data_IF_902851689524
#
_entry.id   IF_902851689524
#
_cell.length_a   1.000
_cell.length_b   1.000
_cell.length_c   1.000
_cell.angle_alpha   90.00
_cell.angle_beta   90.00
_cell.angle_gamma   90.00
#
_symmetry.space_group_name_H-M   'P 1'
#
loop_
_entity.id
_entity.type
_entity.pdbx_description
1 polymer ?
#
# COMPACT_ATOMS: atom_id res chain seq x y z
N UNK A 1 17.04 -10.44 6.41
CA UNK A 1 17.12 -11.18 7.84
C UNK A 1 16.64 -12.74 7.80
N UNK A 2 15.53 -13.28 6.95
CA UNK A 2 15.47 -14.70 6.79
C UNK A 2 15.81 -15.34 5.55
N UNK A 3 15.93 -14.65 4.51
CA UNK A 3 17.13 -14.82 3.94
C UNK A 3 18.42 -13.88 4.63
N UNK A 4 19.30 -14.49 4.21
CA UNK A 4 20.44 -14.63 5.49
C UNK A 4 20.99 -15.59 6.34
N UNK A 5 19.47 -16.19 6.59
CA UNK A 5 19.49 -17.60 7.61
C UNK A 5 19.89 -18.94 7.35
N UNK A 6 20.28 -19.37 7.69
CA UNK A 6 20.69 -20.61 7.07
C UNK A 6 19.25 -21.79 6.35
N UNK A 7 20.00 -22.27 5.47
CA UNK A 7 18.99 -23.42 4.32
C UNK A 7 18.05 -24.00 5.56
N UNK A 8 18.37 -24.45 6.74
CA UNK A 8 17.68 -25.28 7.77
C UNK A 8 16.95 -24.25 7.91
N UNK A 9 17.14 -22.60 8.69
CA UNK A 9 16.01 -22.12 9.38
C UNK A 9 15.05 -21.46 8.45
N UNK A 10 15.71 -20.86 6.89
CA UNK A 10 14.57 -20.70 5.97
C UNK A 10 13.58 -21.73 5.66
N UNK A 11 14.08 -22.84 5.37
CA UNK A 11 12.86 -24.13 5.63
C UNK A 11 11.94 -24.18 6.13
N UNK A 12 12.29 -24.22 7.64
CA UNK A 12 11.43 -24.16 8.90
C UNK A 12 10.37 -22.93 8.49
N UNK A 13 11.03 -21.80 8.87
CA UNK A 13 10.55 -20.48 8.57
C UNK A 13 9.05 -20.17 7.45
N UNK A 14 9.81 -20.90 6.04
CA UNK A 14 9.15 -20.71 5.25
C UNK A 14 7.38 -21.88 5.34
N UNK A 15 7.83 -23.28 6.10
CA UNK A 15 6.82 -24.14 6.63
C UNK A 15 5.89 -23.73 7.53
N UNK A 16 6.35 -23.05 8.77
CA UNK A 16 5.66 -22.24 9.43
C UNK A 16 4.92 -21.10 8.80
N UNK A 17 5.60 -20.29 7.84
CA UNK A 17 4.75 -19.02 7.46
C UNK A 17 3.32 -19.97 6.44
N UNK A 18 3.69 -20.75 5.98
CA UNK A 18 2.77 -21.69 5.32
C UNK A 18 1.54 -22.06 6.11
N UNK A 19 1.86 -22.84 7.14
CA UNK A 19 0.99 -23.03 8.37
C UNK A 19 0.40 -21.97 9.06
N UNK A 20 1.05 -20.95 9.22
CA UNK A 20 0.38 -19.49 9.63
C UNK A 20 -0.30 -18.75 8.73
N UNK A 21 -0.23 -18.94 7.32
CA UNK A 21 -1.07 -18.05 5.95
C UNK A 21 -2.86 -19.38 5.94
N UNK A 22 -2.42 -20.96 6.42
CA UNK A 22 -3.36 -21.41 6.15
C UNK A 22 -4.50 -20.87 7.75
N UNK A 23 -4.12 -21.07 8.77
CA UNK A 23 -4.62 -20.54 9.45
C UNK A 23 -5.29 -18.99 9.81
N UNK A 24 -4.52 -18.29 9.31
CA UNK A 24 -5.12 -16.97 9.20
C UNK A 24 -6.34 -16.57 8.46
N UNK A 25 -6.22 -17.44 6.98
CA UNK A 25 -6.89 -17.63 5.84
C UNK A 25 -8.41 -18.11 6.73
N UNK A 26 -7.88 -19.32 7.29
CA UNK A 26 -9.49 -19.58 8.13
C UNK A 26 -10.22 -18.74 8.91
N UNK A 27 -9.10 -18.24 10.33
CA UNK A 27 -9.50 -17.07 11.08
C UNK A 27 -10.38 -16.21 10.35
N UNK A 28 -10.08 -15.86 9.85
CA UNK A 28 -10.14 -14.58 9.30
C UNK A 28 -11.50 -14.58 7.87
N UNK A 29 -12.03 -15.97 7.46
CA UNK A 29 -13.49 -15.64 6.69
C UNK A 29 -14.41 -15.27 7.74
N UNK A 30 -15.14 -15.00 6.35
CA UNK A 30 -16.37 -14.33 7.17
C UNK A 30 -17.69 -15.52 7.71
N UNK A 31 -17.96 -15.26 8.82
CA UNK A 31 -18.86 -16.03 9.78
C UNK A 31 -17.96 -17.42 10.63
N UNK A 32 -16.85 -17.27 10.46
CA UNK A 32 -15.78 -18.61 10.93
C UNK A 32 -15.13 -17.98 12.16
N UNK A 33 -15.45 -17.92 13.46
CA UNK A 33 -14.53 -17.41 14.48
C UNK A 33 -13.74 -18.21 14.98
N UNK A 34 -12.86 -19.40 14.37
CA UNK A 34 -11.98 -19.95 14.79
C UNK A 34 -11.48 -20.99 13.40
N UNK A 35 -10.06 -21.23 13.78
CA UNK A 35 -9.51 -21.85 12.67
C UNK A 35 -9.86 -23.80 13.05
N UNK A 36 -9.56 -24.88 12.42
CA UNK A 36 -10.17 -26.23 13.07
C UNK A 36 -8.74 -26.15 14.42
N UNK A 37 -9.18 -27.22 14.90
CA UNK A 37 -8.96 -27.50 16.17
C UNK A 37 -7.08 -27.54 15.77
N UNK A 38 -6.74 -29.13 14.74
CA UNK A 38 -5.41 -28.75 13.72
C UNK A 38 -4.22 -27.47 13.62
N UNK A 39 -5.11 -26.85 12.69
CA UNK A 39 -4.36 -25.83 12.41
C UNK A 39 -3.98 -24.63 13.57
N UNK A 40 -4.29 -24.75 14.48
CA UNK A 40 -4.33 -24.14 16.14
C UNK A 40 -3.38 -24.72 16.61
N UNK A 41 -3.18 -25.93 17.07
CA UNK A 41 -2.17 -26.48 17.37
C UNK A 41 -0.67 -26.23 16.03
N UNK A 42 -0.92 -26.35 15.50
CA UNK A 42 0.21 -26.04 14.26
C UNK A 42 0.60 -24.52 14.13
N UNK A 43 -0.11 -24.21 14.14
CA UNK A 43 0.08 -22.43 14.47
C UNK A 43 0.87 -22.14 15.58
N UNK A 44 0.62 -23.12 17.18
CA UNK A 44 1.21 -22.54 18.43
C UNK A 44 2.80 -23.11 18.06
N UNK A 45 2.52 -24.64 17.54
CA UNK A 45 3.82 -24.71 17.42
C UNK A 45 4.90 -23.63 16.47
N UNK A 46 4.25 -23.51 15.75
CA UNK A 46 5.37 -22.50 14.29
C UNK A 46 5.41 -21.34 15.24
N UNK A 47 4.46 -20.70 16.17
CA UNK A 47 4.83 -19.76 17.07
C UNK A 47 6.11 -19.74 17.35
N UNK A 48 6.05 -20.51 18.42
CA UNK A 48 7.21 -20.83 19.65
C UNK A 48 8.54 -21.50 18.17
N UNK A 49 8.34 -22.10 17.83
CA UNK A 49 9.51 -22.39 16.87
C UNK A 49 10.34 -21.54 16.00
N UNK A 50 9.32 -20.67 15.25
CA UNK A 50 9.61 -19.93 14.11
C UNK A 50 9.65 -18.12 14.50
N UNK A 51 8.08 -17.76 14.79
CA UNK A 51 7.63 -16.41 14.62
C UNK A 51 7.82 -15.59 16.10
N UNK A 52 8.07 -16.92 17.47
CA UNK A 52 8.45 -15.90 18.82
C UNK A 52 9.61 -14.73 18.44
N UNK A 53 11.08 -15.64 17.67
CA UNK A 53 12.20 -15.17 17.95
C UNK A 53 11.91 -13.87 16.66
N UNK A 54 11.03 -13.73 15.81
CA UNK A 54 11.17 -12.44 15.09
C UNK A 54 10.06 -11.69 14.91
N UNK A 55 9.02 -11.80 15.69
CA UNK A 55 8.28 -10.87 16.34
C UNK A 55 9.21 -9.99 17.78
N UNK A 56 10.20 -10.94 18.61
CA UNK A 56 11.07 -10.13 19.75
C UNK A 56 12.08 -9.22 19.08
N UNK A 57 12.54 -9.62 17.90
CA UNK A 57 13.35 -8.74 16.77
C UNK A 57 12.65 -7.45 16.16
N UNK A 58 11.34 -7.80 16.06
CA UNK A 58 10.34 -6.66 15.82
C UNK A 58 9.87 -5.72 16.69
N UNK A 59 10.03 -5.92 17.88
CA UNK A 59 9.48 -5.49 19.21
C UNK A 59 7.69 -5.54 19.33
N UNK A 60 7.43 -6.75 18.36
CA UNK A 60 5.58 -6.91 18.47
C UNK A 60 5.42 -8.30 19.30
N UNK A 61 6.77 -8.65 19.95
CA UNK A 61 5.99 -10.50 21.04
C UNK A 61 4.87 -10.06 22.40
N UNK A 62 5.12 -9.04 22.60
CA UNK A 62 3.94 -8.97 23.73
C UNK A 62 2.92 -8.03 22.94
N UNK A 63 2.64 -7.49 21.80
CA UNK A 63 1.71 -6.86 21.17
C UNK A 63 0.14 -7.34 21.65
N UNK A 64 -0.49 -7.31 22.15
CA UNK A 64 -2.05 -7.25 22.18
C UNK A 64 -2.65 -7.23 21.30
N UNK A 65 -2.67 -5.76 20.57
CA UNK A 65 -3.55 -5.33 19.20
C UNK A 65 -2.69 -4.42 19.17
N UNK A 66 -2.78 -4.53 17.73
CA UNK A 66 -2.10 -3.78 17.02
C UNK A 66 -3.09 -3.08 15.61
N UNK A 67 -3.10 -2.05 15.95
CA UNK A 67 -3.51 -0.75 14.47
C UNK A 67 -3.13 -0.01 13.71
N UNK A 68 -3.98 0.15 12.53
CA UNK A 68 -3.17 0.57 11.54
C UNK A 68 -4.25 1.39 10.59
N UNK A 69 -3.56 2.86 10.48
CA UNK A 69 -4.82 3.52 10.16
C UNK A 69 -3.96 4.59 9.11
N UNK A 70 -4.67 5.62 8.82
CA UNK A 70 -4.18 7.26 8.22
C UNK A 70 -3.89 6.86 6.23
N UNK A 71 -3.73 5.11 5.53
CA UNK A 71 -4.18 4.61 4.52
C UNK A 71 -4.91 3.37 4.66
N UNK A 72 -5.29 2.99 3.29
CA UNK A 72 -5.56 1.45 3.20
C UNK A 72 -4.57 0.35 3.52
N UNK A 73 -4.27 -0.36 3.87
CA UNK A 73 -3.38 -1.27 4.21
C UNK A 73 -3.62 -2.54 3.12
N UNK A 74 -3.17 -3.09 2.14
CA UNK A 74 -3.47 -4.20 1.45
C UNK A 74 -3.44 -5.40 2.76
N UNK A 75 -4.66 -6.13 2.05
CA UNK A 75 -5.03 -7.42 2.64
C UNK A 75 -4.25 -8.51 2.98
N UNK A 76 -2.80 -8.45 2.10
CA UNK A 76 -1.59 -9.41 2.14
C UNK A 76 -1.13 -9.12 3.55
N UNK A 77 -0.93 -7.87 3.67
CA UNK A 77 -0.15 -7.29 4.84
C UNK A 77 -1.08 -7.67 6.30
N UNK A 78 -2.68 -7.97 6.29
CA UNK A 78 -3.18 -8.31 7.27
C UNK A 78 -2.92 -9.80 7.55
N UNK A 79 -3.63 -10.65 6.42
CA UNK A 79 -3.00 -11.66 6.54
C UNK A 79 -1.83 -12.41 6.83
N UNK A 80 -0.40 -11.43 6.51
CA UNK A 80 0.92 -11.81 6.80
C UNK A 80 1.41 -11.70 8.00
N UNK A 81 0.50 -10.41 9.33
CA UNK A 81 0.94 -9.86 10.33
C UNK A 81 -0.27 -11.26 11.38
N UNK A 82 -1.30 -11.74 10.90
CA UNK A 82 -2.23 -12.71 11.24
C UNK A 82 -1.53 -13.56 11.48
N UNK A 83 -1.16 -14.41 10.17
CA UNK A 83 -0.08 -15.80 10.28
C UNK A 83 1.03 -15.57 11.23
N UNK A 84 1.75 -14.59 11.09
CA UNK A 84 2.98 -14.26 12.75
C UNK A 84 1.94 -14.89 13.71
N UNK A 85 0.75 -14.32 14.37
CA UNK A 85 0.01 -14.37 15.19
C UNK A 85 -0.11 -12.94 15.85
N UNK A 86 -0.16 -12.08 15.02
CA UNK A 86 -0.35 -10.43 15.22
C UNK A 86 -1.35 -10.17 15.37
N UNK A 87 -2.10 -9.81 15.90
CA UNK A 87 -3.93 -9.00 16.23
C UNK A 87 -3.57 -8.01 15.04
N UNK A 88 -3.29 -7.76 13.82
CA UNK A 88 -3.72 -6.75 13.05
C UNK A 88 -5.00 -6.01 12.71
N UNK A 89 -5.41 -4.43 13.20
CA UNK A 89 -6.85 -4.18 12.43
C UNK A 89 -6.40 -3.01 12.13
N UNK A 90 -7.29 -3.26 11.25
CA UNK A 90 -7.57 -1.39 10.48
C UNK A 90 -8.35 -0.81 10.78
N UNK A 91 -8.41 0.36 11.18
CA UNK A 91 -9.25 1.65 11.99
C UNK A 91 -9.04 2.95 10.73
N UNK A 92 -10.62 3.41 10.74
CA UNK A 92 -10.56 4.64 9.35
C UNK A 92 -11.43 5.46 10.35
N UNK A 93 -11.14 6.92 10.01
CA UNK A 93 -11.51 7.90 10.63
C UNK A 93 -10.32 9.02 10.07
N UNK A 94 -10.75 10.61 10.09
CA UNK A 94 -9.83 11.53 10.12
C UNK A 94 -10.21 12.28 11.23
N UNK A 95 -9.51 14.02 10.61
CA UNK A 95 -9.65 14.67 11.97
C UNK A 95 -10.59 15.22 12.40
N UNK A 96 -11.64 15.43 11.49
CA UNK A 96 -13.22 15.73 11.68
C UNK A 96 -14.08 14.79 12.14
N UNK A 97 -13.26 14.20 12.18
CA UNK A 97 -14.39 12.97 13.51
C UNK A 97 -13.59 12.37 14.84
N UNK A 98 -12.29 13.50 15.42
CA UNK A 98 -11.83 13.08 15.96
C UNK A 98 -10.72 12.02 16.12
N UNK A 99 -10.33 11.40 15.11
CA UNK A 99 -9.30 10.11 14.89
C UNK A 99 -10.24 9.00 14.13
N UNK A 100 -10.88 8.00 14.97
CA UNK A 100 -11.57 6.98 14.76
C UNK A 100 -12.83 6.82 14.60
N UNK A 101 -13.16 6.41 13.56
CA UNK A 101 -14.79 6.29 13.62
C UNK A 101 -15.32 4.73 13.41
N UNK A 102 -14.48 3.87 12.79
CA UNK A 102 -14.63 2.82 12.33
C UNK A 102 -13.02 2.00 12.78
N UNK A 103 -13.48 0.60 13.60
CA UNK A 103 -12.19 -0.23 13.82
C UNK A 103 -12.54 -1.50 13.30
N UNK A 104 -11.92 -2.77 13.13
CA UNK A 104 -11.90 -4.28 13.11
C UNK A 104 -12.42 -4.76 14.47
N UNK A 105 -13.54 -5.25 14.97
CA UNK A 105 -13.43 -5.83 16.32
C UNK A 105 -12.37 -6.96 16.11
N UNK A 106 -11.98 -7.67 17.73
CA UNK A 106 -11.10 -8.56 17.93
C UNK A 106 -11.51 -9.64 17.21
N UNK A 107 -12.74 -10.18 16.93
CA UNK A 107 -13.04 -11.67 16.31
C UNK A 107 -13.57 -11.48 14.97
N UNK A 108 -13.97 -10.23 14.50
CA UNK A 108 -14.28 -10.43 13.01
C UNK A 108 -12.92 -9.04 12.31
N UNK A 109 -11.86 -9.65 12.20
CA UNK A 109 -10.95 -9.19 11.31
C UNK A 109 -11.33 -9.72 9.65
N UNK A 110 -11.82 -8.57 9.02
CA UNK A 110 -11.90 -8.90 7.36
C UNK A 110 -10.78 -7.96 6.66
N UNK A 111 -9.98 -8.57 6.02
CA UNK A 111 -8.96 -8.07 5.41
C UNK A 111 -9.31 -6.77 4.05
N UNK A 112 -10.32 -7.23 3.54
CA UNK A 112 -10.61 -6.30 2.50
C UNK A 112 -11.46 -5.04 3.18
N UNK A 113 -11.93 -4.95 4.29
CA UNK A 113 -12.97 -3.59 4.90
C UNK A 113 -11.69 -3.25 5.98
N UNK A 114 -12.30 -1.80 6.72
CA UNK A 114 -11.70 -1.39 7.65
C UNK A 114 -12.48 -1.46 9.12
N UNK A 115 -13.57 -2.19 9.14
CA UNK A 115 -14.00 -2.79 10.12
C UNK A 115 -15.67 -2.42 10.33
N UNK A 116 -16.18 -2.40 11.64
CA UNK A 116 -17.30 -1.59 11.98
C UNK A 116 -17.52 -0.41 12.47
N UNK A 117 -18.82 0.54 12.18
CA UNK A 117 -18.38 1.98 13.21
C UNK A 117 -18.13 1.53 14.88
N UNK A 118 -17.84 2.52 14.92
CA UNK A 118 -17.48 2.30 16.69
C UNK A 118 -19.20 2.67 17.47
N UNK A 119 -19.59 2.54 18.54
CA UNK A 119 -20.46 2.86 19.29
C UNK A 119 -20.99 4.08 19.02
N UNK A 120 -22.03 4.76 19.13
CA UNK A 120 -22.65 6.09 18.56
C UNK A 120 -21.96 6.54 17.39
N UNK A 121 -21.82 5.88 16.73
CA UNK A 121 -21.13 6.53 14.93
C UNK A 121 -21.99 5.51 13.88
N UNK A 122 -23.00 6.29 13.58
CA UNK A 122 -23.98 6.09 12.44
C UNK A 122 -22.73 6.03 11.06
N UNK A 123 -23.08 5.17 9.89
CA UNK A 123 -22.43 5.41 9.10
C UNK A 123 -23.76 5.11 7.75
N UNK A 124 -23.77 6.13 6.42
CA UNK A 124 -24.15 6.21 5.24
C UNK A 124 -23.47 6.54 4.38
N UNK A 125 -24.15 5.41 3.03
CA UNK A 125 -23.31 5.63 1.65
C UNK A 125 -24.35 6.26 1.06
N UNK A 126 -23.24 7.61 0.36
CA UNK A 126 -24.79 8.68 -0.67
C UNK A 126 -24.52 8.04 -2.05
N UNK A 127 -25.49 8.70 -2.53
CA UNK A 127 -25.64 8.23 -3.91
C UNK A 127 -24.30 7.99 -4.80
N UNK A 128 -23.89 8.87 -4.92
CA UNK A 128 -22.18 9.09 -5.74
C UNK A 128 -21.05 8.38 -4.89
N UNK A 129 -21.61 7.16 -3.69
CA UNK A 129 -20.98 6.70 -3.10
C UNK A 129 -19.74 6.79 -1.64
N UNK A 130 -20.09 8.42 -1.54
CA UNK A 130 -19.10 9.40 -0.49
C UNK A 130 -20.11 8.36 0.95
N UNK A 131 -19.28 8.46 1.78
CA UNK A 131 -19.12 8.04 3.17
C UNK A 131 -19.10 9.27 3.94
N UNK A 132 -20.74 8.49 4.88
CA UNK A 132 -21.03 10.29 5.18
C UNK A 132 -20.94 9.66 6.93
N UNK A 133 -20.48 10.37 7.76
CA UNK A 133 -20.47 9.67 9.09
C UNK A 133 -21.70 10.99 10.36
N UNK A 134 -21.77 10.58 11.19
CA UNK A 134 -22.83 10.77 11.74
C UNK A 134 -22.38 10.34 13.36
N UNK A 135 -21.47 11.23 14.50
CA UNK A 135 -20.99 10.90 15.86
C UNK A 135 -20.84 11.95 16.64
N UNK A 136 -21.16 11.75 18.16
CA UNK A 136 -20.54 12.52 19.09
C UNK A 136 -19.52 13.27 18.88
N UNK A 137 -18.36 12.35 18.22
CA UNK A 137 -16.87 12.30 17.50
C UNK A 137 -16.42 13.69 16.79
N UNK A 138 -17.72 14.00 15.65
CA UNK A 138 -17.41 15.21 14.72
C UNK A 138 -17.10 16.30 14.87
N UNK A 139 -16.49 16.91 14.38
CA UNK A 139 -16.18 18.40 14.73
C UNK A 139 -17.28 19.04 14.76
N UNK A 140 -17.17 20.34 15.51
CA UNK A 140 -18.38 21.57 15.23
C UNK A 140 -17.91 22.49 14.07
N UNK A 141 -16.75 22.15 13.29
CA UNK A 141 -16.60 22.99 12.51
C UNK A 141 -15.20 23.78 12.15
N UNK A 142 -14.77 24.10 11.03
CA UNK A 142 -13.34 25.05 10.74
C UNK A 142 -13.39 26.26 11.23
N UNK A 143 -12.41 25.89 11.65
CA UNK A 143 -11.89 27.65 12.18
C UNK A 143 -12.12 28.68 11.01
N UNK A 144 -13.04 29.70 11.37
CA UNK A 144 -12.79 31.19 10.72
C UNK A 144 -13.19 30.87 8.87
N UNK A 145 -13.99 29.45 8.88
CA UNK A 145 -14.17 29.07 7.67
C UNK A 145 -15.89 28.45 7.69
N UNK A 146 -16.62 29.28 7.49
CA UNK A 146 -18.17 28.93 7.61
C UNK A 146 -18.34 28.10 5.91
N UNK A 147 -18.26 28.71 4.90
CA UNK A 147 -18.30 27.89 3.91
C UNK A 147 -18.06 26.51 3.83
N UNK A 148 -16.65 25.95 3.92
CA UNK A 148 -15.98 24.77 3.85
C UNK A 148 -16.89 23.90 5.24
N UNK A 149 -17.26 24.86 6.42
CA UNK A 149 -17.98 24.30 7.29
C UNK A 149 -18.97 23.46 6.86
N UNK A 150 -20.15 24.62 6.06
CA UNK A 150 -21.36 24.62 5.80
C UNK A 150 -21.19 23.02 4.76
N UNK A 151 -20.53 23.51 3.74
CA UNK A 151 -19.52 22.11 2.88
C UNK A 151 -19.97 20.62 3.57
N UNK A 152 -19.13 20.69 4.92
CA UNK A 152 -18.55 19.08 5.46
C UNK A 152 -19.56 19.15 6.39
N UNK A 153 -20.56 19.81 6.88
CA UNK A 153 -21.23 19.29 7.85
C UNK A 153 -22.44 19.75 7.46
N UNK A 154 -23.24 18.73 7.15
CA UNK A 154 -25.13 18.60 6.11
C UNK A 154 -25.67 17.90 6.85
N UNK A 155 -26.48 18.99 7.16
CA UNK A 155 -27.96 17.72 8.09
C UNK A 155 -27.28 16.78 9.53
N UNK A 156 -26.63 17.33 10.45
CA UNK A 156 -25.89 16.84 11.35
C UNK A 156 -25.11 15.32 10.79
N UNK A 157 -24.70 15.11 9.50
CA UNK A 157 -23.73 14.36 8.59
C UNK A 157 -22.60 15.14 8.10
N UNK A 158 -20.88 14.36 8.86
CA UNK A 158 -19.86 14.43 7.71
C UNK A 158 -19.79 13.96 6.94
N UNK A 159 -19.35 14.89 5.49
CA UNK A 159 -18.91 14.33 4.03
C UNK A 159 -17.48 14.14 3.96
N UNK A 160 -17.06 13.17 4.51
CA UNK A 160 -15.83 12.46 4.50
C UNK A 160 -15.17 12.88 2.82
N UNK A 161 -15.78 12.98 2.29
CA UNK A 161 -14.78 12.93 0.50
C UNK A 161 -14.17 11.92 0.53
N UNK A 162 -14.60 10.96 1.13
CA UNK A 162 -13.89 9.55 0.79
C UNK A 162 -15.15 8.30 0.31
N UNK A 163 -14.85 7.90 -0.63
CA UNK A 163 -15.85 6.93 -1.27
C UNK A 163 -15.51 5.18 -0.80
N UNK A 164 -16.87 4.89 -0.35
CA UNK A 164 -16.69 3.29 -0.20
C UNK A 164 -17.75 2.67 -0.44
N UNK A 165 -18.41 1.47 0.38
CA UNK A 165 -19.56 0.68 0.46
C UNK A 165 -19.68 -0.01 1.78
N UNK A 166 -20.51 -0.13 2.42
CA UNK A 166 -21.03 -1.00 3.11
C UNK A 166 -21.93 -2.20 2.94
N UNK A 167 -20.89 -3.37 3.04
CA UNK A 167 -21.54 -4.73 3.15
C UNK A 167 -22.77 -5.11 3.86
N UNK A 168 -23.23 -5.97 3.42
CA UNK A 168 -24.35 -6.78 4.31
C UNK A 168 -24.68 -6.92 5.82
N UNK A 169 -23.02 -6.85 6.28
CA UNK A 169 -22.84 -7.63 7.82
C UNK A 169 -22.55 -6.39 8.59
N UNK A 170 -22.23 -5.17 7.96
CA UNK A 170 -22.03 -3.90 8.53
C UNK A 170 -20.53 -3.42 8.54
N UNK A 171 -19.64 -4.52 7.63
CA UNK A 171 -18.44 -3.99 7.38
C UNK A 171 -18.00 -2.73 6.30
N UNK A 172 -17.41 -1.69 6.85
CA UNK A 172 -16.78 -0.47 5.76
C UNK A 172 -15.63 -1.23 5.13
N UNK A 173 -16.21 -0.61 3.64
CA UNK A 173 -14.90 -0.83 2.63
C UNK A 173 -14.55 0.51 1.86
N UNK A 174 -12.84 1.16 2.29
CA UNK A 174 -12.90 2.42 1.96
C UNK A 174 -12.10 1.84 0.41
N UNK A 175 -12.75 2.50 -0.86
CA UNK A 175 -12.16 2.40 -1.92
C UNK A 175 -10.46 3.61 -1.79
N UNK A 176 -11.11 4.83 -2.01
CA UNK A 176 -10.09 5.99 -2.09
C UNK A 176 -10.53 7.26 -1.73
N UNK A 177 -10.19 8.30 -1.78
CA UNK A 177 -11.01 10.07 -1.83
C UNK A 177 -11.59 9.88 -3.43
N UNK A 178 -12.77 10.58 -3.47
CA UNK A 178 -13.27 10.88 -4.52
C UNK A 178 -12.19 11.67 -5.75
N UNK A 179 -12.10 12.60 -4.98
CA UNK A 179 -10.68 13.24 -6.39
C UNK A 179 -9.22 12.65 -6.64
N UNK A 180 -8.98 11.48 -5.74
CA UNK A 180 -8.37 10.66 -6.35
C UNK A 180 -7.99 9.62 -7.02
N UNK A 181 -9.56 9.12 -7.40
CA UNK A 181 -10.24 8.24 -8.27
C UNK A 181 -9.89 8.76 -9.52
N UNK A 182 -9.29 7.87 -10.63
CA UNK A 182 -9.24 8.70 -11.67
C UNK A 182 -9.66 7.51 -13.06
N UNK A 183 -9.94 8.06 -14.25
CA UNK A 183 -10.63 7.04 -15.28
C UNK A 183 -9.76 6.62 -15.73
N UNK A 184 -9.89 5.24 -16.90
CA UNK A 184 -8.88 4.78 -17.63
C UNK A 184 -10.08 5.62 -19.11
N UNK A 185 -9.18 5.29 -20.13
CA UNK A 185 -9.90 6.05 -21.62
C UNK A 185 -11.02 5.48 -21.86
N UNK A 186 -10.95 4.22 -21.50
CA UNK A 186 -12.72 3.16 -21.46
C UNK A 186 -13.87 3.62 -20.45
N UNK A 187 -13.12 4.54 -19.44
CA UNK A 187 -14.13 4.82 -18.26
C UNK A 187 -13.92 4.21 -17.07
N UNK A 188 -13.20 3.27 -17.11
CA UNK A 188 -13.04 2.06 -15.67
C UNK A 188 -12.42 2.81 -14.84
N UNK A 189 -12.52 3.18 -13.58
CA UNK A 189 -12.44 3.47 -12.47
C UNK A 189 -11.59 2.84 -12.16
N UNK A 190 -10.03 3.83 -11.75
CA UNK A 190 -8.81 3.53 -11.14
C UNK A 190 -9.01 3.70 -9.78
N UNK A 191 -8.91 3.17 -8.17
CA UNK A 191 -8.27 3.94 -7.52
C UNK A 191 -6.31 3.46 -7.11
N UNK A 192 -6.04 4.26 -7.22
CA UNK A 192 -4.23 4.24 -7.52
C UNK A 192 -3.75 3.14 -6.34
N UNK A 193 -4.30 3.41 -5.31
CA UNK A 193 -4.07 3.13 -4.31
C UNK A 193 -3.69 1.68 -3.84
N UNK A 194 -4.75 0.84 -4.50
CA UNK A 194 -5.29 -0.55 -4.44
C UNK A 194 -3.82 -1.34 -5.11
N UNK A 195 -3.67 -0.51 -6.58
CA UNK A 195 -2.14 -1.09 -7.12
C UNK A 195 -1.04 -0.83 -6.70
N UNK A 196 -0.74 0.27 -5.95
CA UNK A 196 0.55 0.47 -5.23
C UNK A 196 0.42 -0.43 -4.33
N UNK A 197 -0.53 -0.67 -2.88
CA UNK A 197 -0.21 -1.39 -2.31
C UNK A 197 -0.18 -2.76 -2.46
N UNK A 198 -0.20 -3.38 -3.60
CA UNK A 198 -0.09 -4.70 -4.05
C UNK A 198 1.66 -4.51 -4.31
N UNK A 199 2.01 -3.70 -5.46
CA UNK A 199 3.23 -3.46 -5.93
C UNK A 199 4.20 -3.67 -4.58
N UNK A 200 3.66 -2.59 -3.68
CA UNK A 200 4.76 -2.50 -2.24
C UNK A 200 5.06 -3.17 -1.24
N UNK A 201 3.79 -4.56 -1.55
CA UNK A 201 3.64 -5.77 -0.81
C UNK A 201 5.47 -6.44 -0.98
N UNK A 202 5.65 -6.23 -1.82
CA UNK A 202 7.14 -7.25 -2.65
C UNK A 202 7.71 -5.93 -1.38
N UNK A 203 9.15 -6.63 -1.11
CA UNK A 203 10.66 -6.01 -0.05
C UNK A 203 11.33 -5.20 -0.82
N UNK A 204 11.01 -5.79 -2.13
CA UNK A 204 11.82 -5.12 -2.98
C UNK A 204 11.71 -3.06 -3.16
N UNK A 205 10.26 -3.26 -3.57
CA UNK A 205 9.35 -2.04 -4.03
C UNK A 205 9.60 -1.41 -2.99
N UNK A 206 9.98 -0.03 -2.97
CA UNK A 206 9.81 1.21 -1.43
C UNK A 206 8.77 1.91 -1.90
N UNK A 207 8.53 2.22 -3.07
CA UNK A 207 7.66 2.83 -3.49
C UNK A 207 6.75 2.94 -5.27
N UNK A 208 5.78 3.26 -5.20
CA UNK A 208 5.36 3.17 -6.67
C UNK A 208 4.46 4.35 -6.77
N UNK A 209 4.05 4.92 -8.09
CA UNK A 209 3.21 5.91 -8.36
C UNK A 209 2.47 5.45 -9.59
N UNK A 210 1.37 4.99 -9.78
CA UNK A 210 0.27 4.93 -10.62
C UNK A 210 0.00 5.88 -11.16
N UNK A 211 0.06 5.71 -12.58
CA UNK A 211 -0.29 6.65 -14.20
C UNK A 211 -1.47 5.59 -14.68
N UNK A 212 -2.37 6.73 -15.07
CA UNK A 212 -3.03 6.07 -16.13
C UNK A 212 -4.27 6.69 -16.60
N UNK A 213 -4.66 8.24 -15.79
CA UNK A 213 -5.61 8.62 -16.35
C UNK A 213 -6.15 9.48 -17.62
N UNK A 214 -6.88 8.96 -18.18
CA UNK A 214 -7.30 9.01 -19.90
C UNK A 214 -6.44 8.57 -20.31
N UNK A 215 -5.76 7.00 -20.12
CA UNK A 215 -4.94 6.52 -20.78
C UNK A 215 -5.54 4.76 -20.98
N UNK A 216 -4.95 4.75 -21.78
CA UNK A 216 -5.45 3.37 -22.09
C UNK A 216 -5.16 2.25 -21.20
N UNK A 217 -4.62 2.09 -20.55
CA UNK A 217 -3.53 0.70 -19.74
C UNK A 217 -2.54 1.68 -18.41
N UNK A 218 -2.74 0.63 -17.36
CA UNK A 218 -1.95 1.59 -16.50
C UNK A 218 -0.55 1.13 -16.56
N UNK A 219 0.47 2.40 -16.25
CA UNK A 219 2.03 2.29 -15.86
C UNK A 219 2.35 2.50 -14.53
N UNK A 220 3.91 2.03 -14.26
CA UNK A 220 4.17 2.23 -12.90
C UNK A 220 6.14 3.11 -12.49
N UNK A 221 5.61 3.94 -11.77
CA UNK A 221 7.07 4.36 -11.45
C UNK A 221 7.52 3.99 -10.55
N UNK A 222 8.66 2.98 -10.18
CA UNK A 222 8.77 2.42 -9.34
C UNK A 222 10.12 2.81 -8.44
N UNK A 223 9.95 2.92 -7.01
CA UNK A 223 11.29 2.74 -6.34
C UNK A 223 11.63 2.07 -5.92
N UNK A 224 12.97 1.75 -5.81
CA UNK A 224 13.55 0.49 -5.40
C UNK A 224 13.51 0.23 -3.73
N UNK A 225 13.47 -0.50 -2.91
CA UNK A 225 14.10 -0.51 -1.42
C UNK A 225 15.39 -0.38 -1.48
N UNK A 226 15.95 0.13 -1.23
CA UNK A 226 17.70 0.60 -1.33
C UNK A 226 18.56 -0.53 0.00
N UNK A 227 17.68 -0.56 1.22
CA UNK A 227 18.39 -1.86 2.04
C UNK A 227 18.23 -3.19 1.28
N UNK A 228 17.09 -3.21 1.14
CA UNK A 228 16.62 -4.73 0.69
C UNK A 228 17.55 -5.30 -0.62
N UNK A 229 17.36 -4.38 -1.34
CA UNK A 229 17.80 -4.42 -2.97
C UNK A 229 18.89 -4.63 -2.72
N UNK A 230 20.54 -3.58 -1.79
CA UNK A 230 21.26 -3.75 -1.79
C UNK A 230 22.05 -4.67 -1.31
N UNK A 231 21.54 -5.59 -0.61
CA UNK A 231 21.78 -6.48 0.31
C UNK A 231 21.63 -7.83 -0.69
N UNK A 232 20.50 -7.27 -1.46
CA UNK A 232 20.19 -8.71 -2.74
C UNK A 232 20.91 -9.13 -3.59
N UNK A 233 21.67 -7.81 -4.03
CA UNK A 233 22.28 -7.64 -5.15
C UNK A 233 24.12 -7.67 -4.37
N UNK A 234 24.22 -7.80 -3.33
CA UNK A 234 25.79 -8.00 -2.37
C UNK A 234 25.79 -9.80 -2.66
N UNK A 235 24.60 -10.38 -2.36
CA UNK A 235 24.84 -11.35 -2.12
C UNK A 235 24.93 -12.48 -3.34
N UNK A 236 24.34 -11.61 -4.55
CA UNK A 236 24.94 -12.36 -5.83
C UNK A 236 25.71 -11.77 -6.16
N UNK A 237 26.77 -10.96 -5.90
CA UNK A 237 27.93 -10.40 -6.27
C UNK A 237 27.63 -9.60 -7.58
N UNK A 238 27.05 -8.83 -7.52
CA UNK A 238 26.57 -7.46 -8.49
C UNK A 238 27.16 -6.60 -7.71
N UNK A 239 28.03 -5.96 -8.24
CA UNK A 239 28.62 -4.56 -8.07
C UNK A 239 27.92 -3.35 -8.41
N UNK A 240 27.53 -2.27 -7.34
CA UNK A 240 27.02 -0.83 -7.63
C UNK A 240 27.83 -0.36 -6.64
N UNK A 241 27.04 0.92 -6.86
CA UNK A 241 28.11 2.14 -5.91
C UNK A 241 27.39 2.94 -5.36
N UNK A 242 25.70 3.08 -5.99
CA UNK A 242 24.99 4.19 -5.18
C UNK A 242 23.35 3.29 -5.91
N UNK A 243 22.58 4.27 -4.85
CA UNK A 243 20.76 4.09 -5.56
C UNK A 243 21.18 4.16 -7.37
N UNK A 244 21.24 5.04 -7.80
CA UNK A 244 21.21 5.51 -9.24
C UNK A 244 21.84 4.25 -10.28
N UNK A 245 22.61 3.89 -9.35
CA UNK A 245 23.53 3.04 -10.41
C UNK A 245 22.78 1.18 -10.03
N UNK A 246 22.36 0.72 -8.81
CA UNK A 246 21.24 -0.08 -8.33
C UNK A 246 20.55 -0.61 -9.00
N UNK A 247 19.43 0.89 -9.19
CA UNK A 247 17.65 0.93 -9.52
C UNK A 247 17.96 0.20 -11.25
N UNK A 248 19.09 1.14 -11.43
CA UNK A 248 19.22 0.52 -13.25
C UNK A 248 19.71 -0.87 -13.52
N UNK A 249 20.76 -1.17 -12.95
CA UNK A 249 21.05 -2.79 -12.85
C UNK A 249 20.05 -3.73 -13.95
N UNK A 250 20.42 -4.29 -14.99
CA UNK A 250 19.50 -5.37 -15.53
C UNK A 250 18.71 -6.50 -14.50
N UNK A 251 19.61 -7.36 -13.71
CA UNK A 251 19.27 -7.59 -12.77
C UNK A 251 18.22 -7.68 -11.81
N UNK A 252 18.18 -6.37 -11.58
CA UNK A 252 17.32 -5.08 -10.84
C UNK A 252 15.85 -5.05 -11.43
N UNK A 253 16.61 -4.54 -12.67
CA UNK A 253 14.97 -4.41 -13.11
C UNK A 253 14.51 -5.61 -13.76
N UNK A 254 15.03 -6.75 -14.07
CA UNK A 254 14.41 -8.14 -14.02
C UNK A 254 13.77 -8.83 -12.33
N UNK A 255 14.11 -8.48 -11.75
CA UNK A 255 13.94 -8.62 -10.31
C UNK A 255 12.16 -8.07 -10.01
N UNK A 256 12.52 -6.73 -10.60
CA UNK A 256 11.21 -5.80 -10.27
C UNK A 256 10.20 -6.53 -11.28
N UNK A 257 10.76 -6.98 -12.48
CA UNK A 257 9.76 -7.75 -13.60
C UNK A 257 9.10 -8.57 -12.71
N UNK A 258 9.53 -9.01 -12.24
CA UNK A 258 8.64 -10.57 -11.35
C UNK A 258 8.03 -10.33 -10.40
N UNK A 259 8.40 -9.24 -9.71
CA UNK A 259 7.63 -8.48 -8.63
C UNK A 259 6.47 -7.87 -8.90
N UNK A 260 6.26 -7.28 -10.00
CA UNK A 260 5.21 -6.61 -10.89
C UNK A 260 4.46 -7.75 -11.37
N UNK A 261 5.07 -8.42 -11.97
CA UNK A 261 4.13 -9.77 -12.46
C UNK A 261 3.01 -10.10 -11.73
N UNK A 262 3.59 -10.41 -10.41
CA UNK A 262 3.08 -11.08 -9.16
C UNK A 262 2.40 -10.37 -8.72
N UNK A 263 2.26 -9.26 -8.59
CA UNK A 263 1.02 -8.32 -8.35
C UNK A 263 0.20 -8.31 -9.73
N UNK A 264 0.27 -8.53 -10.42
CA UNK A 264 -0.36 -8.47 -11.36
C UNK A 264 -1.13 -9.74 -11.55
N UNK A 265 -0.80 -10.55 -11.10
CA UNK A 265 -1.90 -11.98 -10.96
C UNK A 265 -2.68 -11.96 -10.03
N UNK A 266 -2.96 -10.86 -9.32
CA UNK A 266 -3.82 -11.09 -7.91
C UNK A 266 -4.59 -9.65 -8.30
N UNK A 267 -4.00 -8.76 -9.50
CA UNK A 267 -5.25 -7.62 -10.07
C UNK A 267 -6.01 -7.55 -11.14
N UNK A 268 -7.71 -7.10 -11.04
CA UNK A 268 -8.26 -7.24 -12.07
C UNK A 268 -7.49 -7.02 -13.50
N UNK A 269 -7.72 -7.70 -14.65
CA UNK A 269 -7.24 -7.22 -15.78
C UNK A 269 -6.50 -6.11 -16.00
N UNK A 270 -8.04 -5.25 -16.33
CA UNK A 270 -7.95 -3.71 -16.37
C UNK A 270 -7.42 -2.93 -15.49
N UNK A 271 -6.60 -3.70 -14.41
CA UNK A 271 -5.76 -2.97 -13.53
C UNK A 271 -4.34 -3.22 -13.42
N UNK A 272 -3.96 -4.38 -14.58
CA UNK A 272 -2.74 -4.68 -14.33
C UNK A 272 -1.83 -3.79 -14.90
N UNK A 273 -0.23 -3.48 -14.29
CA UNK A 273 0.65 -2.34 -14.95
C UNK A 273 0.80 -2.76 -15.84
N UNK A 274 0.95 -2.17 -17.03
CA UNK A 274 1.45 -3.17 -18.26
C UNK A 274 2.91 -2.51 -18.51
N UNK A 275 3.30 -1.51 -18.14
CA UNK A 275 4.76 -0.88 -18.68
C UNK A 275 5.65 -0.64 -17.22
N UNK A 276 6.79 -0.96 -17.09
CA UNK A 276 7.17 0.19 -15.15
C UNK A 276 8.56 0.44 -15.71
N UNK A 277 9.12 1.75 -15.08
CA UNK A 277 10.15 2.68 -15.06
C UNK A 277 11.03 2.48 -13.37
N UNK A 278 11.93 1.74 -13.27
CA UNK A 278 12.89 1.90 -11.90
C UNK A 278 13.17 3.36 -12.16
N UNK A 279 12.89 3.97 -11.41
CA UNK A 279 13.47 5.64 -10.76
C UNK A 279 14.70 5.83 -10.74
N UNK A 280 15.60 6.16 -11.08
CA UNK A 280 17.03 6.17 -10.80
C UNK A 280 17.29 7.43 -8.83
N UNK A 281 16.30 7.77 -8.79
CA UNK A 281 16.30 8.64 -7.56
C UNK A 281 15.32 8.23 -6.28
N UNK A 282 14.81 8.32 -5.29
CA UNK A 282 13.84 8.19 -4.16
C UNK A 282 13.00 9.61 -4.49
N UNK A 283 11.18 9.12 -4.19
CA UNK A 283 10.45 10.27 -4.23
C UNK A 283 10.84 10.72 -3.06
N UNK A 284 11.00 12.21 -2.94
CA UNK A 284 11.46 12.74 -1.95
C UNK A 284 10.34 14.22 -1.02
N UNK A 285 9.86 14.25 -0.39
CA UNK A 285 8.86 15.42 0.82
C UNK A 285 9.76 16.87 0.09
N UNK A 286 10.96 17.12 -0.16
CA UNK A 286 11.56 18.21 -0.51
C UNK A 286 11.44 18.72 -1.87
N UNK A 287 11.27 17.70 -2.77
CA UNK A 287 11.25 18.08 -3.95
C UNK A 287 9.62 17.77 -4.64
N UNK A 288 8.99 17.93 -3.74
CA UNK A 288 7.38 18.09 -3.77
C UNK A 288 6.64 17.01 -4.32
N UNK A 289 6.91 15.85 -4.02
CA UNK A 289 6.54 14.37 -5.01
C UNK A 289 6.00 13.67 -3.64
N UNK A 290 6.24 13.93 -2.70
CA UNK A 290 5.14 13.31 -1.09
C UNK A 290 5.73 13.97 -0.41
N UNK A 291 4.14 14.37 0.87
CA UNK A 291 4.23 14.50 2.15
C UNK A 291 5.44 14.13 2.72
N UNK A 292 5.35 14.71 4.03
CA UNK A 292 6.15 14.37 5.45
C UNK A 292 4.89 13.32 5.60
N UNK A 293 4.38 12.48 5.28
CA UNK A 293 3.34 11.54 5.86
C UNK A 293 3.75 10.13 5.19
N UNK A 294 4.66 10.30 3.96
CA UNK A 294 4.82 10.03 2.75
C UNK A 294 4.04 9.41 1.79
N UNK A 295 2.90 10.63 1.99
CA UNK A 295 1.96 10.28 0.67
C UNK A 295 2.10 10.95 -0.93
N UNK A 296 2.26 9.96 -1.82
CA UNK A 296 2.93 10.78 -3.03
C UNK A 296 1.71 11.68 -3.85
N UNK A 297 2.41 12.80 -4.68
CA UNK A 297 1.96 13.81 -4.87
C UNK A 297 1.47 13.72 -6.51
N UNK A 298 0.50 12.80 -6.43
CA UNK A 298 0.70 12.35 -8.01
C UNK A 298 0.83 13.07 -9.30
N UNK A 299 0.28 14.06 -9.19
CA UNK A 299 -0.34 15.70 -9.77
C UNK A 299 1.43 15.46 -10.40
N UNK A 300 1.94 16.09 -9.29
CA UNK A 300 3.30 16.73 -9.59
C UNK A 300 3.95 15.47 -9.88
N UNK A 301 4.04 14.73 -9.54
CA UNK A 301 5.07 13.22 -10.04
C UNK A 301 4.70 13.55 -11.93
N UNK A 302 3.46 13.07 -12.14
CA UNK A 302 2.70 13.03 -13.41
C UNK A 302 3.44 14.65 -14.30
N UNK A 303 3.66 15.80 -13.89
CA UNK A 303 4.30 17.17 -14.65
C UNK A 303 5.80 16.54 -14.38
N UNK A 304 6.22 15.98 -13.53
CA UNK A 304 8.19 16.01 -13.38
C UNK A 304 8.26 14.72 -14.18
N UNK A 305 7.60 13.20 -14.51
CA UNK A 305 8.15 12.72 -15.72
C UNK A 305 7.40 12.46 -16.73
N UNK A 306 7.03 13.86 -16.99
CA UNK A 306 5.48 13.68 -17.98
C UNK A 306 6.36 12.73 -19.26
N UNK A 307 8.25 13.31 -19.82
CA UNK A 307 8.50 12.86 -20.99
C UNK A 307 8.44 11.22 -20.76
N UNK A 308 9.00 11.19 -19.38
CA UNK A 308 9.19 9.63 -19.26
C UNK A 308 7.67 8.66 -19.51
N UNK A 309 6.89 9.37 -18.43
CA UNK A 309 5.18 8.89 -18.93
C UNK A 309 4.57 8.11 -20.72
N UNK A 310 5.14 9.82 -21.14
CA UNK A 310 4.54 9.21 -22.36
C UNK A 310 5.60 8.94 -23.66
N UNK A 311 6.66 8.39 -23.18
CA UNK A 311 7.30 7.54 -23.71
C UNK A 311 6.92 5.53 -23.29
N UNK A 312 6.60 6.00 -21.90
CA UNK A 312 5.76 4.36 -21.62
C UNK A 312 4.51 4.29 -22.51
N UNK A 313 3.65 5.20 -22.89
CA UNK A 313 2.67 5.01 -24.48
C UNK A 313 3.24 5.20 -25.62
N UNK A 314 4.63 5.09 -26.01
CA UNK A 314 5.03 4.86 -27.07
C UNK A 314 5.55 3.57 -26.89
N UNK A 315 6.27 3.39 -28.35
CA UNK A 315 7.02 1.91 -28.74
C UNK A 315 8.57 2.01 -28.05
N UNK A 316 8.72 3.48 -27.69
CA UNK A 316 10.12 3.57 -27.13
C UNK A 316 10.39 2.33 -26.04
N UNK A 317 11.59 2.00 -25.67
CA UNK A 317 12.06 0.87 -24.81
C UNK A 317 12.99 2.08 -23.78
N UNK A 318 13.38 3.39 -23.75
CA UNK A 318 14.11 3.69 -22.86
C UNK A 318 13.64 5.39 -23.29
N UNK A 319 13.74 5.95 -21.98
CA UNK A 319 13.28 7.73 -22.28
C UNK A 319 14.83 8.60 -21.03
N UNK A 320 15.16 9.57 -21.90
CA UNK A 320 15.93 9.95 -21.10
C UNK A 320 14.99 11.04 -20.05
N UNK A 321 15.65 10.94 -18.85
CA UNK A 321 14.85 11.39 -17.35
C UNK A 321 15.91 12.67 -17.03
N UNK A 322 15.23 13.97 -16.86
CA UNK A 322 15.83 15.08 -16.47
C UNK A 322 15.12 15.45 -15.20
N UNK A 323 15.47 15.38 -13.76
CA UNK A 323 15.28 15.50 -12.08
C UNK A 323 16.27 16.30 -11.89
N UNK A 324 15.39 17.68 -11.48
CA UNK A 324 15.44 18.73 -10.48
C UNK A 324 15.52 18.11 -8.72
N UNK A 325 16.67 18.13 -8.06
CA UNK A 325 16.71 17.29 -6.73
C UNK A 325 17.38 18.02 -6.02
N UNK A 326 16.73 18.54 -4.61
CA UNK A 326 17.36 18.69 -3.40
C UNK A 326 17.87 18.44 -2.75
N UNK A 327 19.87 18.66 -2.66
CA UNK A 327 20.71 18.11 -1.87
C UNK A 327 19.90 18.60 -0.35
N UNK A 328 20.61 18.03 0.53
CA UNK A 328 20.79 18.16 1.95
C UNK A 328 21.17 19.14 2.67
N UNK A 329 21.99 19.80 1.15
CA UNK A 329 22.84 20.81 1.94
C UNK A 329 21.67 22.45 1.23
N UNK A 330 21.00 21.77 0.86
CA UNK A 330 20.30 22.84 -0.04
C UNK A 330 20.24 23.07 -0.91
N UNK A 331 21.38 22.59 -1.88
CA UNK A 331 21.80 22.74 -3.52
C UNK A 331 20.81 22.01 -4.30
N UNK A 332 20.78 23.14 -5.33
CA UNK A 332 19.69 22.12 -6.05
C UNK A 332 20.38 21.47 -7.58
N UNK A 333 20.43 20.39 -7.92
CA UNK A 333 21.40 19.36 -8.99
C UNK A 333 20.07 19.15 -9.88
N UNK A 334 20.48 19.22 -11.17
CA UNK A 334 19.62 18.64 -12.37
C UNK A 334 20.55 17.79 -12.91
N UNK A 335 20.05 16.17 -12.60
CA UNK A 335 20.48 15.26 -13.25
C UNK A 335 19.67 14.64 -14.07
N UNK A 336 19.91 14.20 -15.53
CA UNK A 336 19.97 13.90 -16.73
C UNK A 336 20.21 12.26 -17.10
N UNK A 337 19.33 11.36 -16.71
CA UNK A 337 19.58 9.77 -17.05
C UNK A 337 19.01 9.01 -17.74
N UNK A 338 19.34 8.23 -18.35
CA UNK A 338 18.79 7.07 -19.38
C UNK A 338 17.32 6.00 -18.21
N UNK A 339 16.73 5.73 -18.07
CA UNK A 339 15.80 5.02 -17.83
C UNK A 339 15.23 4.10 -18.85
N UNK A 340 15.43 2.67 -18.53
CA UNK A 340 14.54 1.79 -19.51
C UNK A 340 13.15 1.56 -19.17
N UNK A 341 12.58 1.43 -19.73
CA UNK A 341 11.09 0.97 -19.83
C UNK A 341 10.88 -0.44 -20.10
N UNK A 342 9.91 -1.15 -19.08
CA UNK A 342 10.08 -2.40 -18.94
C UNK A 342 8.61 -3.47 -18.91
N UNK A 343 8.29 -3.21 -19.83
CA UNK A 343 6.80 -4.33 -20.04
C UNK A 343 6.87 -5.60 -19.34
N UNK A 344 5.44 -5.88 -18.47
CA UNK A 344 4.92 -6.90 -17.88
C UNK A 344 3.84 -7.67 -18.50
N UNK A 345 4.08 -8.77 -19.23
CA UNK A 345 2.84 -10.05 -19.76
C UNK A 345 1.69 -9.88 -18.36
#
# INVERSE_FOLDING_TARGET
RIEDADILKRTVFKLALWIGYRAAKSRLRPGRKKPALPWQILQYLAYWIAFRGVLDKAGLKRVKRAYTGGAMLSPDYIYFYHALGVNLKQIYGQTEVAGIAVVHPDDDVRPDTVGKPLPETEIKIAEDGEILIKSPAVMVGYYKNLEATAKTLVGGWLHTGDVGELTPDGHLVVKDRAKEIFRLADGTPVAPQVVQNKLKFSPYIGEAAIIGEGRPYLVALINIDYETVSRWAERRRIPFTSYADLSQKPEVLELLKREVAKANSRLPEKLRVRKFASLFKEFHPDDGEMTRTRKLRRRVIEERYKSLIEAMYSNADEADVTVTMKLEDGRIVTVTRRVKIVAVE
#
